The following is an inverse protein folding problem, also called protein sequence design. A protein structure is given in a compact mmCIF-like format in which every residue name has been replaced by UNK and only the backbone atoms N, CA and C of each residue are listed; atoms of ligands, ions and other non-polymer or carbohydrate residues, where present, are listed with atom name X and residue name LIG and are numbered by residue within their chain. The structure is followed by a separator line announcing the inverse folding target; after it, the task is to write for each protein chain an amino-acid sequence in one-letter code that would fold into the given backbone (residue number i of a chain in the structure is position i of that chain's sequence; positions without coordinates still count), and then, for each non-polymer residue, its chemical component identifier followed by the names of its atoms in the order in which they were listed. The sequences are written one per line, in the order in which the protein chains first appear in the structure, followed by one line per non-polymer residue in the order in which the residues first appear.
data_IF_552100339850
#
_entry.id   IF_552100339850
#
_cell.length_a   1.000
_cell.length_b   1.000
_cell.length_c   1.000
_cell.angle_alpha   90.00
_cell.angle_beta   90.00
_cell.angle_gamma   90.00
#
_symmetry.space_group_name_H-M   'P 1'
#
loop_
_entity.id
_entity.type
_entity.pdbx_description
1 polymer ?
#
# COMPACT_ATOMS: atom_id res chain seq x y z
N UNK A 1 4.28 22.12 -57.76
CA UNK A 1 3.69 20.70 -57.85
C UNK A 1 4.14 20.31 -56.41
N UNK A 2 3.07 20.11 -55.21
CA UNK A 2 3.34 19.75 -53.73
C UNK A 2 2.69 18.43 -54.00
N UNK A 3 3.58 17.52 -53.90
CA UNK A 3 3.11 16.33 -53.44
C UNK A 3 2.90 16.10 -52.55
N UNK A 4 1.84 15.33 -51.88
CA UNK A 4 0.76 14.75 -50.71
C UNK A 4 2.34 13.91 -49.91
N UNK A 5 2.52 14.92 -48.74
CA UNK A 5 3.45 13.86 -47.59
C UNK A 5 2.03 12.95 -46.92
N UNK A 6 1.83 11.48 -47.40
CA UNK A 6 1.34 10.69 -46.61
C UNK A 6 1.91 10.31 -45.23
N UNK A 7 1.68 11.09 -44.26
CA UNK A 7 1.96 11.29 -42.65
C UNK A 7 1.19 9.72 -42.54
N UNK A 8 1.88 8.59 -42.46
CA UNK A 8 1.36 7.47 -42.25
C UNK A 8 2.28 7.46 -40.62
N UNK A 9 1.15 7.42 -39.72
CA UNK A 9 1.53 7.03 -38.46
C UNK A 9 1.97 5.80 -37.80
N UNK A 10 3.71 5.96 -37.97
CA UNK A 10 4.74 5.00 -37.47
C UNK A 10 3.26 4.80 -36.14
N UNK A 11 2.69 3.33 -36.32
CA UNK A 11 2.15 2.75 -34.90
C UNK A 11 3.57 2.59 -34.37
N UNK A 12 4.14 3.39 -33.46
CA UNK A 12 5.23 3.19 -32.20
C UNK A 12 4.36 2.04 -31.00
N UNK A 13 4.51 0.92 -31.43
CA UNK A 13 4.53 -0.04 -30.96
C UNK A 13 5.64 -0.84 -29.65
N UNK A 14 6.48 -0.60 -29.51
CA UNK A 14 8.07 -0.74 -29.40
C UNK A 14 7.60 -1.61 -28.07
N UNK A 15 7.87 -3.38 -28.15
CA UNK A 15 8.14 -4.16 -26.92
C UNK A 15 8.39 -3.19 -25.52
N UNK A 16 7.94 -2.16 -24.98
CA UNK A 16 8.46 -1.97 -24.05
C UNK A 16 8.56 -2.66 -22.69
N UNK A 17 10.46 -3.20 -22.76
CA UNK A 17 10.60 -4.28 -21.78
C UNK A 17 10.94 -3.24 -20.52
N UNK A 18 10.07 -3.00 -19.11
CA UNK A 18 11.26 -2.98 -18.20
C UNK A 18 12.27 -4.22 -17.83
N UNK A 19 13.45 -4.30 -17.63
CA UNK A 19 14.42 -4.73 -16.75
C UNK A 19 14.68 -4.37 -15.44
N UNK A 20 14.61 -4.59 -14.75
CA UNK A 20 15.41 -4.14 -13.01
C UNK A 20 16.89 -3.84 -13.74
N UNK A 21 17.79 -3.21 -12.51
CA UNK A 21 18.94 -3.50 -13.24
C UNK A 21 19.67 -4.46 -12.34
N UNK A 22 19.92 -5.45 -12.39
CA UNK A 22 20.03 -6.64 -12.31
C UNK A 22 21.49 -7.23 -13.24
N UNK A 23 22.07 -8.19 -12.94
CA UNK A 23 22.72 -8.65 -14.13
C UNK A 23 22.54 -10.16 -13.90
N UNK A 24 22.65 -10.65 -15.31
CA UNK A 24 21.62 -12.14 -16.00
C UNK A 24 21.79 -13.04 -14.87
N UNK A 25 22.77 -13.23 -13.79
CA UNK A 25 22.98 -14.50 -13.19
C UNK A 25 22.12 -14.03 -11.87
N UNK A 26 21.59 -12.83 -11.65
CA UNK A 26 20.99 -12.69 -9.92
C UNK A 26 19.50 -12.69 -10.21
N UNK A 27 19.10 -14.00 -9.28
CA UNK A 27 17.36 -14.85 -9.62
C UNK A 27 16.85 -13.05 -9.11
N UNK A 28 15.57 -12.42 -9.92
CA UNK A 28 14.82 -11.79 -9.28
C UNK A 28 14.05 -11.74 -8.49
N UNK A 29 14.16 -10.44 -7.67
CA UNK A 29 12.85 -10.80 -6.31
C UNK A 29 11.36 -10.78 -6.59
N UNK A 30 10.61 -11.08 -6.04
CA UNK A 30 9.06 -11.08 -6.19
C UNK A 30 8.43 -9.96 -6.88
N UNK A 31 9.15 -8.45 -6.16
CA UNK A 31 8.57 -6.99 -6.46
C UNK A 31 9.35 -7.29 -7.82
N UNK A 32 10.63 -7.74 -8.17
CA UNK A 32 10.84 -7.25 -9.47
C UNK A 32 10.41 -7.74 -10.67
N UNK A 33 9.96 -9.49 -10.17
CA UNK A 33 9.06 -10.08 -11.48
C UNK A 33 7.80 -9.43 -11.47
N UNK A 34 7.37 -9.34 -10.55
CA UNK A 34 6.13 -8.51 -10.20
C UNK A 34 5.71 -7.23 -11.23
N UNK A 35 6.82 -6.42 -11.02
CA UNK A 35 6.91 -5.32 -11.83
C UNK A 35 7.46 -5.48 -13.54
N UNK A 36 8.25 -6.11 -13.57
CA UNK A 36 8.63 -6.51 -15.10
C UNK A 36 7.10 -7.68 -15.89
N UNK A 37 6.27 -8.45 -14.54
CA UNK A 37 5.32 -8.48 -15.90
C UNK A 37 4.26 -7.74 -15.99
N UNK A 38 4.22 -6.35 -15.21
CA UNK A 38 3.37 -5.69 -15.07
C UNK A 38 3.01 -4.14 -15.45
N UNK A 39 4.63 -3.88 -15.24
CA UNK A 39 4.94 -2.20 -15.84
C UNK A 39 4.58 -1.89 -17.38
N UNK A 40 3.86 -2.28 -18.45
CA UNK A 40 3.43 -2.28 -19.56
C UNK A 40 2.17 -1.58 -19.21
N UNK A 41 1.26 -1.37 -18.26
CA UNK A 41 0.11 -0.93 -18.31
C UNK A 41 0.13 0.57 -17.20
N UNK A 42 1.72 0.82 -16.91
CA UNK A 42 2.18 2.01 -15.97
C UNK A 42 2.92 2.98 -17.13
N UNK A 43 3.67 1.87 -18.45
CA UNK A 43 4.12 2.88 -19.62
C UNK A 43 3.05 2.90 -20.44
N UNK A 44 2.01 2.40 -20.72
CA UNK A 44 1.13 3.08 -21.78
C UNK A 44 0.69 4.40 -21.00
N UNK A 45 0.68 4.50 -19.64
CA UNK A 45 0.00 5.67 -19.37
C UNK A 45 0.75 7.20 -19.19
N UNK A 46 2.08 6.25 -18.83
CA UNK A 46 3.45 7.63 -18.71
C UNK A 46 4.44 6.97 -19.84
N UNK A 47 4.04 6.90 -21.07
CA UNK A 47 5.00 6.73 -21.91
C UNK A 47 6.62 7.11 -22.17
N UNK A 48 7.66 6.99 -21.79
CA UNK A 48 8.75 7.20 -22.22
C UNK A 48 9.17 8.19 -23.10
N UNK A 49 9.56 9.47 -23.18
CA UNK A 49 10.02 10.43 -24.02
C UNK A 49 11.11 10.23 -24.74
N UNK A 50 11.51 10.63 -25.85
CA UNK A 50 12.59 10.84 -26.27
C UNK A 50 13.52 12.01 -25.71
N UNK A 51 15.01 11.48 -25.50
CA UNK A 51 15.82 12.42 -24.87
C UNK A 51 16.34 13.76 -25.88
N UNK A 52 15.63 14.60 -25.32
CA UNK A 52 16.50 15.71 -25.95
C UNK A 52 17.96 16.18 -26.49
N UNK A 53 18.75 15.66 -25.40
CA UNK A 53 20.10 14.93 -25.96
C UNK A 53 20.95 14.32 -26.86
N UNK A 54 20.06 13.26 -26.70
CA UNK A 54 20.30 11.71 -27.62
C UNK A 54 18.86 11.44 -28.05
N UNK A 55 18.92 11.70 -29.31
CA UNK A 55 17.61 11.30 -29.85
C UNK A 55 17.42 9.58 -29.88
N UNK A 56 18.91 8.82 -29.42
CA UNK A 56 18.89 7.33 -29.57
C UNK A 56 18.60 6.53 -28.39
N UNK A 57 18.33 7.30 -27.53
CA UNK A 57 18.09 7.62 -25.83
C UNK A 57 16.88 7.65 -25.83
N UNK A 58 15.45 7.00 -24.56
CA UNK A 58 14.40 7.41 -24.08
C UNK A 58 14.41 7.55 -22.60
N UNK A 59 13.64 8.49 -22.08
CA UNK A 59 14.59 8.97 -20.53
C UNK A 59 13.04 8.38 -20.35
N UNK A 60 12.61 8.44 -18.65
CA UNK A 60 11.19 8.19 -17.96
C UNK A 60 10.61 9.67 -18.47
N UNK A 61 8.83 9.55 -18.89
CA UNK A 61 8.39 10.86 -18.97
C UNK A 61 7.89 11.20 -17.17
N UNK A 62 8.39 10.61 -16.11
CA UNK A 62 7.37 9.90 -15.38
C UNK A 62 8.78 9.66 -14.23
N UNK A 63 8.88 10.32 -13.01
CA UNK A 63 9.68 9.32 -11.64
C UNK A 63 9.03 8.50 -11.62
N UNK A 64 9.25 7.48 -11.67
CA UNK A 64 8.01 6.09 -10.96
C UNK A 64 9.19 5.88 -9.28
N UNK A 65 9.91 6.11 -9.41
CA UNK A 65 10.24 6.10 -7.78
C UNK A 65 9.78 6.06 -6.71
N UNK A 66 9.04 7.41 -6.67
CA UNK A 66 7.69 7.48 -5.21
C UNK A 66 6.72 6.56 -5.76
N UNK A 67 6.51 5.98 -6.75
CA UNK A 67 5.26 5.05 -6.68
C UNK A 67 5.49 3.97 -6.21
N UNK A 68 6.94 3.63 -6.84
CA UNK A 68 6.97 2.23 -6.43
C UNK A 68 7.54 1.75 -4.74
N UNK A 69 8.36 2.81 -4.66
CA UNK A 69 8.57 3.03 -2.78
C UNK A 69 7.47 3.03 -2.21
N UNK A 70 5.96 3.55 -2.43
CA UNK A 70 4.76 4.17 -2.16
C UNK A 70 4.04 2.19 -2.18
N UNK A 71 4.33 1.75 -3.01
CA UNK A 71 3.67 0.36 -3.23
C UNK A 71 4.67 -0.83 -2.40
N UNK A 72 6.35 -0.80 -2.58
CA UNK A 72 6.91 -1.42 -1.76
C UNK A 72 6.42 -1.32 -0.29
N UNK A 73 6.55 -0.20 0.16
CA UNK A 73 6.15 0.42 1.96
C UNK A 73 4.51 -0.56 1.99
N UNK A 74 3.34 -0.24 1.06
CA UNK A 74 2.33 -0.90 1.22
C UNK A 74 2.31 -2.40 1.60
N UNK A 75 3.32 -3.31 0.69
CA UNK A 75 3.13 -4.56 0.20
C UNK A 75 3.90 -4.93 2.11
N UNK A 76 4.76 -4.08 2.64
CA UNK A 76 5.64 -4.38 3.78
C UNK A 76 4.65 -4.28 4.74
N UNK A 77 3.73 -3.19 4.56
CA UNK A 77 2.80 -3.02 5.90
C UNK A 77 1.62 -4.03 5.86
N UNK A 78 0.96 -4.81 4.51
CA UNK A 78 -0.06 -5.44 4.52
C UNK A 78 1.03 -6.68 5.37
N UNK A 79 1.99 -7.19 4.88
CA UNK A 79 2.54 -8.27 5.45
C UNK A 79 2.97 -8.18 7.44
N UNK A 80 3.10 -6.94 8.05
CA UNK A 80 3.12 -6.96 9.02
C UNK A 80 1.75 -6.91 9.52
N UNK A 81 0.53 -6.50 8.96
CA UNK A 81 -1.00 -7.12 9.36
C UNK A 81 -1.17 -8.29 9.59
N UNK A 82 -0.68 -8.93 8.38
CA UNK A 82 -0.99 -10.31 7.90
C UNK A 82 -0.08 -11.43 8.93
N UNK A 83 0.96 -10.60 9.54
CA UNK A 83 1.64 -11.72 10.46
C UNK A 83 1.41 -11.39 11.79
N UNK A 84 0.16 -10.46 12.11
CA UNK A 84 0.42 -10.18 13.70
C UNK A 84 -1.40 -9.82 13.52
N UNK A 85 -2.12 -10.66 14.32
CA UNK A 85 -3.36 -11.04 14.29
C UNK A 85 -4.20 -9.42 15.32
N UNK A 86 -3.37 -9.03 16.20
CA UNK A 86 -3.86 -7.82 16.82
C UNK A 86 -3.39 -6.70 16.72
N UNK A 87 -2.55 -6.62 15.67
CA UNK A 87 -2.34 -4.89 15.22
C UNK A 87 -3.94 -4.68 14.68
N UNK A 88 -4.24 -5.24 13.70
CA UNK A 88 -5.50 -4.87 13.25
C UNK A 88 -6.78 -4.47 14.33
N UNK A 89 -6.81 -4.78 15.42
CA UNK A 89 -7.70 -4.45 16.30
C UNK A 89 -7.21 -3.09 16.58
N UNK A 90 -5.82 -2.53 16.99
CA UNK A 90 -5.17 -1.76 17.33
C UNK A 90 -5.71 -0.33 16.61
N UNK A 91 -5.71 -0.90 15.10
CA UNK A 91 -6.46 0.32 13.72
C UNK A 91 -7.57 0.56 14.15
N UNK A 92 -8.64 -0.74 14.19
CA UNK A 92 -9.89 -0.48 14.38
C UNK A 92 -10.32 0.33 15.71
N UNK A 93 -9.71 -0.01 16.88
CA UNK A 93 -9.36 1.48 17.77
C UNK A 93 -9.21 2.45 18.03
N UNK A 94 -7.99 3.01 16.87
CA UNK A 94 -7.74 4.24 16.81
C UNK A 94 -8.73 4.99 15.67
N UNK A 95 -9.45 3.75 14.90
CA UNK A 95 -10.32 4.94 13.79
C UNK A 95 -11.24 5.12 14.46
N UNK A 96 -11.95 4.28 16.03
CA UNK A 96 -13.05 4.60 16.86
C UNK A 96 -12.80 5.61 17.75
N UNK A 97 -11.34 5.65 18.21
CA UNK A 97 -10.78 6.94 19.14
C UNK A 97 -9.72 7.71 18.35
N UNK A 98 -9.74 8.58 17.56
CA UNK A 98 -8.34 9.26 16.97
C UNK A 98 -7.55 9.85 17.80
N UNK A 99 -8.38 10.55 19.30
CA UNK A 99 -7.27 10.93 20.23
C UNK A 99 -6.34 10.14 20.91
N UNK A 100 -7.13 8.72 21.16
CA UNK A 100 -6.07 7.80 21.95
C UNK A 100 -5.12 6.90 21.20
N UNK A 101 -5.52 6.67 20.03
CA UNK A 101 -4.60 5.99 18.72
C UNK A 101 -3.01 6.18 19.64
N UNK A 102 -2.41 4.75 19.29
CA UNK A 102 -1.06 4.98 19.32
C UNK A 102 -0.44 5.55 18.34
N UNK A 103 0.72 6.67 18.11
CA UNK A 103 0.93 7.17 17.15
C UNK A 103 1.81 6.27 16.20
N UNK A 104 2.47 4.83 16.67
CA UNK A 104 2.36 4.49 15.35
C UNK A 104 1.53 3.77 13.98
N UNK A 105 0.28 3.98 14.97
CA UNK A 105 -1.07 3.65 13.98
C UNK A 105 -1.48 4.85 13.47
N UNK A 106 -1.10 6.06 13.58
CA UNK A 106 -1.92 7.27 13.02
C UNK A 106 -1.81 7.39 11.64
N UNK A 107 -0.76 6.90 10.63
CA UNK A 107 -0.96 7.15 9.54
C UNK A 107 -1.81 5.79 8.88
N UNK A 108 -2.11 5.19 9.29
CA UNK A 108 -2.90 3.62 9.03
C UNK A 108 -4.46 4.14 9.23
N UNK A 109 -4.79 4.98 10.39
CA UNK A 109 -6.14 4.94 10.51
C UNK A 109 -7.12 5.84 9.52
N UNK A 110 -5.97 7.13 8.97
CA UNK A 110 -6.31 7.62 7.66
C UNK A 110 -6.56 7.32 6.61
N UNK A 111 -6.42 5.87 6.24
CA UNK A 111 -5.84 5.40 5.48
C UNK A 111 -7.13 4.58 5.00
N UNK A 112 -8.27 5.00 4.52
CA UNK A 112 -9.44 3.75 4.39
C UNK A 112 -9.67 3.08 3.38
N UNK A 113 -8.69 3.38 2.21
CA UNK A 113 -9.00 2.14 1.64
C UNK A 113 -7.77 1.14 2.22
N UNK A 114 -6.43 1.84 2.83
CA UNK A 114 -5.44 0.49 3.41
C UNK A 114 -6.72 -0.26 4.40
N UNK A 115 -6.99 0.56 5.35
CA UNK A 115 -8.32 -0.40 6.36
C UNK A 115 -9.36 -1.31 5.71
N UNK A 116 -9.62 -0.86 4.55
CA UNK A 116 -10.86 -2.01 3.98
C UNK A 116 -9.87 -3.30 3.58
N UNK A 117 -8.46 -3.11 2.80
CA UNK A 117 -8.04 -3.85 2.21
C UNK A 117 -7.34 -4.98 3.55
N UNK A 118 -6.87 -4.41 4.29
CA UNK A 118 -6.94 -5.17 5.79
C UNK A 118 -7.87 -6.03 6.49
N UNK A 119 -8.77 -5.54 6.25
CA UNK A 119 -9.84 -6.03 7.16
C UNK A 119 -9.98 -6.76 6.21
N UNK A 120 -10.50 -6.99 4.77
CA UNK A 120 -10.48 -8.08 3.80
C UNK A 120 -9.76 -9.23 4.31
N UNK A 121 -8.09 -8.92 4.10
CA UNK A 121 -7.05 -9.87 4.27
C UNK A 121 -6.84 -10.59 5.42
N UNK A 122 -7.60 -9.77 6.73
CA UNK A 122 -7.45 -10.75 7.88
C UNK A 122 -8.97 -11.44 8.03
N UNK A 123 -9.86 -11.05 7.53
CA UNK A 123 -10.85 -12.70 7.18
C UNK A 123 -10.61 -13.03 6.86
N UNK A 124 -9.70 -13.13 5.64
CA UNK A 124 -9.54 -14.46 4.80
C UNK A 124 -7.98 -15.32 5.73
N UNK A 125 -7.59 -14.85 6.17
CA UNK A 125 -6.62 -15.27 7.04
C UNK A 125 -6.72 -16.01 7.87
N UNK A 126 -7.34 -15.22 8.95
CA UNK A 126 -7.38 -15.93 10.29
C UNK A 126 -8.92 -16.05 10.97
N UNK A 127 -9.73 -15.87 9.74
CA UNK A 127 -11.63 -15.72 10.47
C UNK A 127 -11.99 -14.91 10.85
N UNK A 128 -13.66 -14.64 10.63
CA UNK A 128 -14.05 -13.60 11.69
C UNK A 128 -13.78 -12.25 11.04
N UNK A 129 -14.83 -11.75 11.61
CA UNK A 129 -14.81 -10.29 11.56
C UNK A 129 -14.91 -9.88 12.71
N UNK A 130 -13.34 -8.65 13.13
CA UNK A 130 -13.19 -7.61 13.92
C UNK A 130 -13.84 -6.26 13.52
N UNK A 131 -14.81 -6.37 14.05
CA UNK A 131 -15.68 -5.04 13.87
C UNK A 131 -16.21 -4.63 15.13
N UNK A 132 -16.10 -3.17 15.38
CA UNK A 132 -17.07 -2.21 16.30
C UNK A 132 -18.75 -2.07 16.47
N UNK A 133 -19.50 -2.75 15.72
CA UNK A 133 -20.81 -2.80 15.72
C UNK A 133 -21.57 -4.18 16.36
N UNK A 134 -20.92 -4.81 17.05
CA UNK A 134 -21.67 -5.68 18.22
C UNK A 134 -21.71 -5.28 19.58
N UNK A 135 -22.71 -5.28 20.56
CA UNK A 135 -22.75 -4.66 21.80
C UNK A 135 -21.58 -4.98 22.72
N UNK A 136 -21.27 -6.50 22.71
CA UNK A 136 -20.05 -7.11 23.18
C UNK A 136 -18.87 -6.37 22.98
N UNK A 137 -18.37 -6.09 21.63
CA UNK A 137 -17.23 -5.36 21.51
C UNK A 137 -16.91 -4.00 22.07
N UNK A 138 -18.43 -2.72 21.76
CA UNK A 138 -17.93 -1.48 22.50
C UNK A 138 -18.36 -1.75 23.62
N UNK A 139 -18.86 -2.51 24.46
CA UNK A 139 -18.62 -3.05 26.28
C UNK A 139 -17.24 -3.10 26.82
N UNK A 140 -16.28 -3.60 25.82
CA UNK A 140 -14.66 -3.55 25.75
C UNK A 140 -13.77 -2.81 25.05
N UNK A 141 -14.67 -2.09 24.17
CA UNK A 141 -13.84 -0.70 23.91
C UNK A 141 -14.15 0.11 24.73
N UNK A 142 -15.36 0.49 25.40
CA UNK A 142 -15.79 1.51 26.34
C UNK A 142 -14.79 1.39 27.71
N UNK A 143 -14.61 -0.49 28.08
CA UNK A 143 -13.65 0.11 29.18
C UNK A 143 -12.11 -0.03 28.78
N UNK A 144 -12.23 -0.07 27.90
CA UNK A 144 -10.69 0.07 27.23
C UNK A 144 -10.25 1.58 27.21
N UNK A 145 -11.11 2.42 26.94
CA UNK A 145 -10.79 4.06 27.10
C UNK A 145 -10.31 4.60 28.30
N UNK A 146 -11.36 3.89 29.02
CA UNK A 146 -10.96 4.48 30.40
C UNK A 146 -9.68 3.86 31.28
N UNK A 147 -9.12 2.23 30.47
CA UNK A 147 -7.95 1.98 31.10
C UNK A 147 -7.00 2.37 29.90
N UNK A 148 -6.89 2.92 28.76
CA UNK A 148 -6.36 4.01 27.75
C UNK A 148 -5.86 5.23 28.70
N UNK A 149 -7.00 6.02 29.21
CA UNK A 149 -7.04 7.46 29.52
C UNK A 149 -6.40 7.54 30.70
N UNK A 150 -6.65 6.05 31.40
CA UNK A 150 -5.81 6.51 32.91
C UNK A 150 -4.56 6.24 33.08
N UNK A 151 -4.07 5.06 32.05
CA UNK A 151 -2.52 5.15 31.36
C UNK A 151 -1.93 5.97 31.00
N UNK A 152 -2.63 6.96 30.12
CA UNK A 152 -1.58 8.31 29.30
C UNK A 152 -1.55 9.05 30.59
N UNK A 153 -2.51 9.28 31.53
CA UNK A 153 -3.09 10.05 32.24
C UNK A 153 -1.50 9.92 33.24
N UNK A 154 -1.18 8.78 33.75
CA UNK A 154 0.09 8.27 34.50
C UNK A 154 1.55 8.38 33.75
N UNK A 155 1.15 8.63 32.31
CA UNK A 155 2.38 8.27 31.77
C UNK A 155 2.92 6.87 31.27
N UNK A 156 2.22 6.46 31.53
CA UNK A 156 2.57 4.62 31.70
C UNK A 156 1.92 4.27 29.98
N UNK A 157 2.55 3.22 29.78
CA UNK A 157 2.59 2.82 27.77
C UNK A 157 0.68 2.14 28.49
N UNK A 158 -0.15 2.43 27.50
CA UNK A 158 -1.11 1.73 27.77
C UNK A 158 -1.48 -0.18 27.15
N UNK A 159 -2.27 -0.66 27.65
CA UNK A 159 -2.21 -2.43 27.19
C UNK A 159 -2.90 -2.08 25.55
N UNK A 160 -2.46 -3.06 25.23
CA UNK A 160 -3.14 -3.45 23.18
C UNK A 160 -4.94 -3.67 23.65
N UNK A 161 -5.28 -3.31 22.52
CA UNK A 161 -7.02 -3.53 22.67
C UNK A 161 -6.95 -4.92 22.12
N UNK A 162 -8.03 -5.60 22.62
CA UNK A 162 -8.18 -6.85 22.08
C UNK A 162 -9.85 -7.10 21.48
N UNK A 163 -10.07 -7.30 20.47
CA UNK A 163 -11.51 -7.34 19.91
C UNK A 163 -11.79 -9.26 20.09
N UNK A 164 -12.99 -9.53 20.73
CA UNK A 164 -13.60 -11.15 20.68
C UNK A 164 -13.28 -11.20 18.64
N UNK A 165 -13.05 -12.67 18.32
CA UNK A 165 -13.39 -13.15 17.07
C UNK A 165 -14.34 -14.06 16.95
N UNK A 166 -15.34 -13.22 16.12
CA UNK A 166 -16.60 -14.17 16.05
C UNK A 166 -16.53 -15.25 14.86
#
# INVERSE_FOLDING_TARGET
MSGPYSYTPDNWNPELVYRSKRTREQTPSVLEEYAEANILSLFRSYMPMMNPNNPRLTMPNFDYGPIVEDAANLVKTIDMFDNNKALLDQVIFGVANPELCHPALTDFIDNRQLIAVLLVRHFKKFGGLVLPPLQAARNIQDAHVQVVRAKKATGEEPPFMAYPNW
#
